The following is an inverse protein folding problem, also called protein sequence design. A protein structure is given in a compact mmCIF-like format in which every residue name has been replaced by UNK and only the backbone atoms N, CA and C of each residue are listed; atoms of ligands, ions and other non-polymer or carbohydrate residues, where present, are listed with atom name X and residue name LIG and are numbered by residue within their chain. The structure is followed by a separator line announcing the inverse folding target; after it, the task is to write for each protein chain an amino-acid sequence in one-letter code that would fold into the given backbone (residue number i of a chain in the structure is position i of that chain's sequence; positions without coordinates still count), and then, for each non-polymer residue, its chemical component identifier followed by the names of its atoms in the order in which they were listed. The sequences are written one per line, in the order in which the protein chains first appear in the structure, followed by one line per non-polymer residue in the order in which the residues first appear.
data_IF_850048293818
#
_entry.id   IF_850048293818
#
_cell.length_a   1.000
_cell.length_b   1.000
_cell.length_c   1.000
_cell.angle_alpha   90.00
_cell.angle_beta   90.00
_cell.angle_gamma   90.00
#
_symmetry.space_group_name_H-M   'P 1'
#
loop_
_entity.id
_entity.type
_entity.pdbx_description
1 polymer ?
#
# COMPACT_ATOMS: atom_id res chain seq x y z
N UNK A 1 5.90 -10.84 -22.94
CA UNK A 1 5.95 -11.48 -21.96
C UNK A 1 4.59 -11.95 -21.08
N UNK A 2 4.62 -12.62 -20.65
CA UNK A 2 3.09 -13.63 -19.72
C UNK A 2 3.14 -11.94 -18.55
N UNK A 3 2.09 -11.55 -17.98
CA UNK A 3 2.37 -10.68 -16.52
C UNK A 3 2.96 -11.66 -15.82
N UNK A 4 3.00 -10.84 -15.09
CA UNK A 4 4.08 -11.77 -13.71
C UNK A 4 3.25 -11.61 -12.54
N UNK A 5 1.79 -11.35 -12.84
CA UNK A 5 0.71 -11.93 -11.57
C UNK A 5 -0.54 -11.95 -12.41
N UNK A 6 -1.57 -13.47 -12.52
CA UNK A 6 -2.33 -13.67 -12.50
C UNK A 6 -3.58 -12.16 -13.37
N UNK A 7 -3.97 -12.04 -14.09
CA UNK A 7 -5.25 -11.30 -14.70
C UNK A 7 -6.67 -11.72 -14.73
N UNK A 8 -7.42 -10.94 -14.29
CA UNK A 8 -8.64 -11.70 -14.79
C UNK A 8 -9.58 -12.36 -15.56
N UNK A 9 -9.44 -13.35 -15.57
CA UNK A 9 -10.10 -14.42 -17.08
C UNK A 9 -11.37 -13.85 -17.07
N UNK A 10 -12.01 -14.35 -18.56
CA UNK A 10 -13.54 -13.73 -18.64
C UNK A 10 -14.60 -14.68 -17.27
N UNK A 11 -13.98 -16.12 -17.51
CA UNK A 11 -14.85 -16.86 -16.98
C UNK A 11 -14.70 -15.99 -15.02
N UNK A 12 -13.75 -16.38 -14.36
CA UNK A 12 -13.71 -15.27 -13.15
C UNK A 12 -14.80 -14.43 -13.15
N UNK A 13 -14.68 -13.28 -14.30
CA UNK A 13 -15.37 -12.22 -14.11
C UNK A 13 -16.81 -12.67 -14.80
N UNK A 14 -17.16 -13.70 -15.39
CA UNK A 14 -18.66 -14.21 -15.19
C UNK A 14 -19.09 -14.53 -14.31
N UNK A 15 -18.34 -15.20 -13.49
CA UNK A 15 -18.53 -15.98 -11.88
C UNK A 15 -18.42 -15.11 -10.95
N UNK A 16 -18.55 -13.29 -10.55
CA UNK A 16 -17.77 -12.64 -10.00
C UNK A 16 -16.99 -12.68 -8.69
N UNK A 17 -15.55 -13.41 -9.42
CA UNK A 17 -14.66 -13.99 -8.85
C UNK A 17 -13.46 -13.01 -8.76
N UNK A 18 -12.46 -12.89 -8.31
CA UNK A 18 -11.23 -12.32 -8.18
C UNK A 18 -9.93 -13.02 -8.47
N UNK A 19 -9.51 -13.09 -8.94
CA UNK A 19 -7.90 -13.67 -9.55
C UNK A 19 -6.92 -13.64 -8.24
N UNK A 20 -6.81 -12.52 -7.45
CA UNK A 20 -5.88 -12.62 -6.30
C UNK A 20 -6.51 -13.08 -4.49
N UNK A 21 -5.66 -14.04 -4.47
CA UNK A 21 -6.41 -14.26 -2.66
C UNK A 21 -5.09 -14.29 -1.82
N UNK A 22 -4.65 -13.75 -0.99
CA UNK A 22 -3.93 -13.25 0.28
C UNK A 22 -3.15 -12.19 -0.82
N UNK A 23 -1.65 -12.48 -0.60
CA UNK A 23 -0.69 -12.35 -0.65
C UNK A 23 0.34 -12.92 -1.49
N UNK A 24 0.82 -12.62 -2.87
CA UNK A 24 1.20 -13.10 -4.08
C UNK A 24 2.62 -12.33 -3.89
N UNK A 25 3.73 -13.07 -3.83
CA UNK A 25 5.14 -12.30 -3.91
C UNK A 25 5.79 -12.76 -5.25
N UNK A 26 6.57 -11.31 -5.67
CA UNK A 26 7.14 -12.17 -7.31
C UNK A 26 8.75 -11.44 -7.23
N UNK A 27 9.51 -11.79 -7.78
CA UNK A 27 10.83 -10.70 -7.59
C UNK A 27 11.34 -11.08 -8.87
N UNK A 28 11.92 -9.66 -9.59
CA UNK A 28 12.33 -9.79 -10.89
C UNK A 28 13.75 -9.66 -11.09
N UNK A 29 14.16 -9.63 -12.57
CA UNK A 29 15.75 -10.33 -12.58
C UNK A 29 16.67 -8.75 -11.87
N UNK A 30 15.76 -7.55 -11.47
CA UNK A 30 16.66 -6.50 -11.09
C UNK A 30 16.64 -6.57 -10.22
N UNK A 31 16.10 -7.33 -8.87
CA UNK A 31 15.85 -8.06 -7.44
C UNK A 31 14.82 -7.05 -7.40
N UNK A 32 14.24 -6.21 -7.64
CA UNK A 32 12.54 -6.29 -7.33
C UNK A 32 11.71 -7.05 -6.76
N UNK A 33 11.12 -7.00 -5.71
CA UNK A 33 10.41 -7.75 -4.65
C UNK A 33 8.95 -6.66 -5.16
N UNK A 34 7.75 -7.34 -5.45
CA UNK A 34 6.67 -7.21 -6.25
C UNK A 34 5.49 -7.94 -5.13
N UNK A 35 4.84 -7.15 -4.49
CA UNK A 35 3.31 -8.46 -3.40
C UNK A 35 2.10 -7.67 -4.43
N UNK A 36 1.51 -8.31 -4.88
CA UNK A 36 -0.11 -8.48 -5.44
C UNK A 36 -0.98 -9.21 -4.16
N UNK A 37 -2.00 -8.50 -4.00
CA UNK A 37 -3.30 -8.73 -2.59
C UNK A 37 -4.62 -9.04 -3.28
N UNK A 38 -5.25 -9.76 -2.62
CA UNK A 38 -6.47 -9.59 -2.70
C UNK A 38 -6.74 -8.08 -3.05
N UNK A 39 -7.88 -7.77 -3.37
CA UNK A 39 -8.90 -6.62 -3.26
C UNK A 39 -9.49 -6.54 -1.68
N UNK A 40 -9.27 -5.52 -1.18
CA UNK A 40 -9.83 -5.10 -0.11
C UNK A 40 -11.52 -4.63 -0.35
N UNK A 41 -12.16 -5.32 0.59
CA UNK A 41 -13.60 -5.24 0.76
C UNK A 41 -14.34 -6.17 -0.37
N UNK A 42 -13.24 -7.56 -0.80
CA UNK A 42 -14.27 -8.51 -1.58
C UNK A 42 -15.65 -9.14 -1.36
N UNK A 43 -16.54 -8.55 -2.03
CA UNK A 43 -17.39 -9.76 -1.91
C UNK A 43 -17.33 -11.13 -2.18
N UNK A 44 -16.49 -11.72 -3.20
CA UNK A 44 -15.89 -12.79 -3.63
C UNK A 44 -15.35 -13.67 -2.13
N UNK A 45 -14.30 -12.93 -1.90
CA UNK A 45 -13.77 -13.62 -0.45
C UNK A 45 -14.54 -13.70 0.35
N UNK A 46 -15.26 -12.70 0.25
CA UNK A 46 -16.41 -12.67 1.43
C UNK A 46 -16.91 -14.00 1.44
N UNK A 47 -18.09 -14.34 0.62
CA UNK A 47 -18.66 -15.27 0.06
C UNK A 47 -17.91 -17.00 0.11
N UNK A 48 -16.42 -16.73 0.01
CA UNK A 48 -15.77 -17.91 0.32
C UNK A 48 -15.49 -18.38 1.62
N UNK A 49 -15.63 -17.09 1.91
CA UNK A 49 -15.13 -17.67 3.98
C UNK A 49 -16.76 -17.61 4.78
N UNK A 50 -17.65 -17.30 4.39
CA UNK A 50 -19.24 -17.81 5.03
C UNK A 50 -18.89 -19.10 5.03
N UNK A 51 -19.17 -19.95 6.28
CA UNK A 51 -20.23 -21.22 6.70
C UNK A 51 -21.47 -21.44 6.46
N UNK A 52 -22.09 -22.08 6.85
CA UNK A 52 -23.55 -22.16 6.62
C UNK A 52 -23.99 -21.90 7.81
N UNK A 53 -23.20 -21.18 9.63
CA UNK A 53 -23.68 -20.84 10.13
C UNK A 53 -23.39 -19.49 10.29
N UNK A 54 -22.89 -18.83 9.58
CA UNK A 54 -22.29 -17.16 9.11
C UNK A 54 -20.97 -16.98 9.93
N UNK A 55 -20.56 -17.71 10.48
CA UNK A 55 -19.26 -17.76 11.30
C UNK A 55 -18.32 -17.68 9.80
N UNK A 56 -16.82 -17.57 10.33
CA UNK A 56 -15.98 -18.05 9.31
C UNK A 56 -15.37 -18.66 9.55
N UNK A 57 -15.07 -19.48 7.77
CA UNK A 57 -13.92 -20.51 7.99
C UNK A 57 -12.16 -20.46 8.22
N UNK A 58 -12.14 -19.05 8.41
CA UNK A 58 -10.86 -18.58 8.95
C UNK A 58 -10.65 -18.05 10.08
N UNK A 59 -9.74 -18.46 11.24
CA UNK A 59 -9.79 -17.84 12.16
C UNK A 59 -8.95 -16.86 11.83
N UNK A 60 -9.50 -15.33 12.42
CA UNK A 60 -8.43 -13.75 12.48
C UNK A 60 -8.09 -13.59 13.20
N UNK A 61 -8.92 -14.22 14.87
CA UNK A 61 -8.55 -13.71 16.22
C UNK A 61 -8.30 -14.92 16.95
N UNK A 62 -7.35 -15.61 17.69
CA UNK A 62 -6.83 -16.36 18.02
C UNK A 62 -8.26 -17.07 19.15
N UNK A 63 -8.50 -18.02 18.68
CA UNK A 63 -9.71 -19.02 19.32
C UNK A 63 -11.04 -18.18 19.58
N UNK A 64 -11.35 -17.56 18.95
CA UNK A 64 -12.81 -16.90 18.48
C UNK A 64 -13.33 -16.73 17.21
N UNK A 65 -14.06 -17.75 17.61
CA UNK A 65 -15.53 -18.02 16.40
C UNK A 65 -16.35 -16.11 16.07
N UNK A 66 -15.63 -15.61 15.01
CA UNK A 66 -15.97 -14.44 14.49
C UNK A 66 -17.44 -14.63 13.21
N UNK A 67 -18.10 -13.56 12.79
CA UNK A 67 -18.87 -13.81 12.00
C UNK A 67 -17.90 -13.56 10.86
N UNK A 68 -18.75 -14.53 9.51
CA UNK A 68 -17.49 -14.21 8.21
C UNK A 68 -17.38 -12.80 7.98
N UNK A 69 -18.35 -11.35 8.32
CA UNK A 69 -18.11 -9.82 7.51
C UNK A 69 -17.02 -9.41 8.54
N UNK A 70 -17.26 -9.61 9.92
CA UNK A 70 -16.24 -9.20 10.83
C UNK A 70 -14.71 -9.59 10.64
N UNK A 71 -14.74 -10.93 10.13
CA UNK A 71 -13.34 -11.99 10.06
C UNK A 71 -13.15 -11.29 8.59
N UNK A 72 -13.80 -11.27 7.59
CA UNK A 72 -13.33 -10.39 6.80
C UNK A 72 -13.03 -8.85 6.72
N UNK A 73 -13.56 -7.83 7.51
CA UNK A 73 -13.16 -6.84 7.85
C UNK A 73 -11.88 -6.28 8.36
N UNK A 74 -11.57 -7.61 9.53
CA UNK A 74 -10.17 -7.36 10.26
C UNK A 74 -9.12 -8.32 9.48
N UNK A 75 -9.60 -9.23 8.44
CA UNK A 75 -8.46 -9.76 7.35
C UNK A 75 -7.91 -8.15 6.09
N UNK A 76 -8.62 -7.57 5.45
CA UNK A 76 -8.92 -6.77 5.06
C UNK A 76 -7.73 -5.30 5.71
N UNK A 77 -8.45 -5.19 6.94
CA UNK A 77 -7.24 -4.18 7.85
C UNK A 77 -5.67 -4.92 7.75
N UNK A 78 -5.68 -5.78 8.41
CA UNK A 78 -4.58 -6.85 8.83
C UNK A 78 -3.49 -6.86 7.12
N UNK A 79 -4.17 -6.97 6.09
CA UNK A 79 -3.46 -7.21 4.47
C UNK A 79 -3.36 -5.26 4.56
N UNK A 80 -4.15 -4.58 4.79
CA UNK A 80 -3.52 -2.82 4.10
C UNK A 80 -2.23 -2.84 5.24
N UNK A 81 -2.63 -3.07 6.68
CA UNK A 81 -1.35 -2.85 7.39
C UNK A 81 0.26 -2.98 6.93
N UNK A 82 -0.56 -4.59 6.12
CA UNK A 82 1.47 -5.01 6.24
C UNK A 82 1.41 -4.53 4.67
N UNK A 83 1.11 -3.60 3.99
CA UNK A 83 0.92 -2.68 2.70
C UNK A 83 1.55 -1.55 3.32
N UNK A 84 1.44 -0.95 3.77
CA UNK A 84 1.38 0.90 4.63
C UNK A 84 2.14 0.76 5.63
N UNK A 85 2.30 -0.28 6.53
CA UNK A 85 2.84 0.50 8.01
C UNK A 85 3.68 -0.97 8.01
N UNK A 86 4.04 -1.72 7.60
CA UNK A 86 5.61 -2.60 7.51
C UNK A 86 6.33 -1.54 8.29
N UNK A 87 6.44 -1.74 9.97
CA UNK A 87 7.60 -1.21 10.46
C UNK A 87 8.87 -1.45 9.85
N UNK A 88 9.81 -0.48 10.06
CA UNK A 88 11.02 -0.91 9.83
C UNK A 88 11.76 -2.42 9.75
N UNK A 89 11.63 -3.25 8.83
CA UNK A 89 12.25 -4.90 9.10
C UNK A 89 13.24 -4.71 9.39
N UNK A 90 14.23 -3.70 9.24
CA UNK A 90 15.43 -3.80 10.10
C UNK A 90 15.77 -4.04 11.22
N UNK A 91 14.83 -3.76 12.56
CA UNK A 91 14.59 -3.16 13.73
C UNK A 91 14.79 -4.82 14.09
N UNK A 92 13.78 -5.43 13.44
CA UNK A 92 13.42 -7.35 13.89
C UNK A 92 14.65 -8.30 13.48
N UNK A 93 15.65 -7.59 12.18
CA UNK A 93 16.85 -8.52 11.82
C UNK A 93 17.69 -8.65 12.94
N UNK A 94 17.97 -7.48 14.12
CA UNK A 94 18.67 -7.17 15.28
C UNK A 94 18.53 -8.45 15.91
N UNK A 95 17.31 -8.57 16.41
CA UNK A 95 16.84 -9.52 17.42
C UNK A 95 17.03 -10.93 16.94
N UNK A 96 17.37 -11.50 15.79
CA UNK A 96 17.80 -12.31 15.82
C UNK A 96 19.32 -12.24 15.62
N UNK A 97 20.27 -11.63 15.72
CA UNK A 97 21.69 -11.46 16.31
C UNK A 97 21.69 -11.14 17.29
N UNK A 98 20.83 -10.73 18.76
CA UNK A 98 21.36 -10.60 20.20
C UNK A 98 20.72 -11.73 20.79
N UNK A 99 20.78 -13.41 20.18
CA UNK A 99 20.81 -14.20 21.80
C UNK A 99 22.18 -14.92 22.03
N UNK A 100 22.83 -13.76 22.24
CA UNK A 100 24.15 -14.22 22.90
C UNK A 100 24.08 -12.25 23.67
N UNK A 101 23.84 -12.12 25.22
CA UNK A 101 24.39 -11.58 25.95
C UNK A 101 24.21 -10.14 26.22
N UNK A 102 23.61 -9.38 26.96
CA UNK A 102 23.83 -8.39 27.84
C UNK A 102 23.91 -6.94 27.45
N UNK A 103 23.64 -6.02 28.16
CA UNK A 103 23.52 -4.62 28.34
C UNK A 103 22.61 -3.84 27.96
N UNK A 104 22.34 -2.94 29.38
CA UNK A 104 21.53 -1.67 29.60
C UNK A 104 22.02 -1.06 29.08
N UNK A 105 21.49 0.12 27.81
CA UNK A 105 22.37 1.43 27.62
C UNK A 105 21.05 2.48 27.44
N UNK A 106 21.25 3.40 28.05
CA UNK A 106 20.46 4.59 28.17
C UNK A 106 21.03 5.37 26.74
N UNK A 107 19.95 5.46 26.11
CA UNK A 107 20.49 6.96 25.32
C UNK A 107 19.58 7.82 24.32
N UNK A 108 19.66 8.86 24.55
CA UNK A 108 18.92 9.90 23.70
C UNK A 108 17.54 9.66 23.23
N UNK A 109 16.15 9.76 23.32
CA UNK A 109 15.42 9.94 22.04
C UNK A 109 14.81 11.30 21.32
N UNK A 110 16.32 10.98 20.64
CA UNK A 110 15.63 11.81 19.24
C UNK A 110 14.27 11.33 19.32
N UNK A 111 12.70 12.30 18.70
CA UNK A 111 11.69 11.68 18.49
C UNK A 111 12.25 10.43 16.99
N UNK A 112 12.27 9.31 17.21
CA UNK A 112 12.92 8.17 16.35
C UNK A 112 11.65 8.42 15.36
N UNK A 113 12.25 8.40 14.37
CA UNK A 113 11.45 8.82 12.45
C UNK A 113 10.92 6.98 12.25
N UNK A 114 9.42 7.17 12.30
CA UNK A 114 9.11 6.19 11.93
C UNK A 114 9.00 5.63 10.53
N UNK A 115 9.13 4.95 10.06
CA UNK A 115 9.31 4.32 8.66
C UNK A 115 7.70 3.93 7.98
N UNK A 116 7.65 5.00 6.85
CA UNK A 116 6.71 5.19 6.30
C UNK A 116 6.77 4.06 4.82
N UNK A 117 6.14 3.85 3.96
CA UNK A 117 6.44 3.50 2.69
C UNK A 117 5.77 4.96 2.19
N UNK A 118 6.20 5.05 0.52
CA UNK A 118 5.92 6.21 -0.08
C UNK A 118 4.66 6.05 -0.81
N UNK A 119 3.22 6.62 -0.75
CA UNK A 119 2.18 5.83 -1.01
C UNK A 119 2.38 6.65 -2.88
N UNK A 120 1.90 6.03 -3.55
CA UNK A 120 1.24 6.34 -5.35
C UNK A 120 0.28 6.18 -5.35
N UNK A 121 -0.60 7.14 -5.63
CA UNK A 121 -1.91 6.85 -6.34
C UNK A 121 -2.22 7.02 -7.93
N UNK A 122 -2.92 6.03 -8.34
CA UNK A 122 -3.16 5.29 -9.46
C UNK A 122 -4.46 5.64 -9.31
N UNK A 123 -4.77 6.25 -10.50
CA UNK A 123 -6.53 6.49 -10.99
C UNK A 123 -6.39 5.60 -12.50
N UNK A 124 -7.17 4.30 -12.57
CA UNK A 124 -7.22 3.72 -13.71
C UNK A 124 -8.36 3.88 -14.75
N UNK A 125 -8.43 3.20 -15.92
CA UNK A 125 -9.79 2.92 -16.64
C UNK A 125 -10.22 4.94 -17.42
N UNK A 126 -9.23 5.39 -16.87
CA UNK A 126 -10.18 6.97 -17.58
C UNK A 126 -10.30 6.57 -19.13
N UNK A 127 -11.72 7.45 -19.13
CA UNK A 127 -12.04 7.32 -20.46
C UNK A 127 -12.50 9.12 -21.10
N UNK A 128 -12.07 9.58 -21.54
CA UNK A 128 -12.59 11.03 -22.60
C UNK A 128 -12.40 11.90 -21.56
N UNK A 129 -13.62 13.00 -20.90
CA UNK A 129 -13.29 14.25 -19.94
C UNK A 129 -12.74 13.47 -18.74
N UNK A 130 -12.77 12.49 -18.44
CA UNK A 130 -12.26 12.08 -16.74
C UNK A 130 -10.36 12.34 -16.61
N UNK A 131 -9.66 12.26 -18.21
CA UNK A 131 -8.34 12.51 -18.37
C UNK A 131 -7.96 14.52 -18.67
N UNK A 132 -9.00 15.22 -18.81
CA UNK A 132 -9.12 16.19 -19.04
C UNK A 132 -7.67 16.92 -17.35
N UNK A 133 -6.73 17.55 -17.74
CA UNK A 133 -6.23 18.46 -16.74
C UNK A 133 -6.73 18.48 -15.80
N UNK A 134 -7.99 19.39 -15.85
CA UNK A 134 -8.68 19.78 -14.66
C UNK A 134 -9.54 18.87 -13.79
N UNK A 135 -9.78 18.20 -14.23
CA UNK A 135 -10.40 17.24 -13.47
C UNK A 135 -9.28 16.06 -12.61
N UNK A 136 -8.09 16.13 -13.32
CA UNK A 136 -6.66 15.12 -12.89
C UNK A 136 -6.11 16.41 -11.51
N UNK A 137 -6.07 17.47 -11.66
CA UNK A 137 -6.01 18.33 -11.12
C UNK A 137 -6.91 18.65 -9.68
N UNK A 138 -8.14 18.39 -9.63
CA UNK A 138 -9.39 18.60 -9.00
C UNK A 138 -9.22 17.69 -7.78
N UNK A 139 -8.96 16.30 -8.34
CA UNK A 139 -8.47 14.98 -7.63
C UNK A 139 -7.33 14.92 -7.09
N UNK A 140 -6.09 15.39 -7.64
CA UNK A 140 -4.69 15.91 -6.97
C UNK A 140 -5.29 16.53 -5.85
N UNK A 141 -6.27 18.08 -5.97
CA UNK A 141 -6.12 19.12 -4.49
C UNK A 141 -7.51 17.98 -3.52
N UNK A 142 -7.75 17.47 -3.87
CA UNK A 142 -9.24 16.68 -2.97
C UNK A 142 -8.27 15.93 -2.21
N UNK A 143 -7.25 14.73 -2.69
CA UNK A 143 -5.88 13.44 -2.08
C UNK A 143 -5.57 14.88 -1.10
N UNK A 144 -5.00 15.85 -2.00
CA UNK A 144 -3.90 16.85 -0.79
C UNK A 144 -4.28 17.14 0.23
N UNK A 145 -6.02 17.81 0.30
CA UNK A 145 -6.88 17.93 0.98
C UNK A 145 -6.76 16.90 2.04
N UNK A 146 -7.35 16.09 1.74
CA UNK A 146 -7.50 14.59 2.89
C UNK A 146 -6.31 14.25 3.39
N UNK A 147 -5.13 14.22 2.71
CA UNK A 147 -3.93 13.65 3.19
C UNK A 147 -2.84 14.68 4.03
N UNK A 148 -3.21 15.84 4.22
CA UNK A 148 -2.63 17.22 5.23
C UNK A 148 -2.27 16.82 5.91
N UNK A 149 -3.07 16.02 6.91
CA UNK A 149 -2.71 15.80 8.26
C UNK A 149 -2.15 14.33 8.41
N UNK A 150 -2.12 13.58 7.11
CA UNK A 150 -1.43 12.38 6.80
C UNK A 150 -0.15 12.21 7.60
N UNK A 151 0.50 11.41 7.97
CA UNK A 151 1.90 11.06 8.13
C UNK A 151 2.61 10.53 7.04
N UNK A 152 2.24 10.73 5.78
CA UNK A 152 2.03 10.09 4.29
C UNK A 152 2.95 11.45 3.65
N UNK A 153 2.36 12.61 3.96
CA UNK A 153 2.89 13.83 3.15
C UNK A 153 3.42 14.65 4.08
N UNK A 154 4.62 14.08 4.76
CA UNK A 154 6.09 14.35 5.54
C UNK A 154 7.04 15.27 4.20
N UNK A 155 6.46 16.95 4.89
CA UNK A 155 7.29 17.77 4.01
C UNK A 155 9.07 17.67 4.23
N UNK A 156 9.35 17.19 3.31
CA UNK A 156 11.12 17.09 3.13
C UNK A 156 11.72 18.07 3.81
N UNK A 157 11.84 18.11 5.40
CA UNK A 157 12.32 19.73 6.08
C UNK A 157 13.91 18.84 6.07
N UNK A 158 14.42 18.45 5.35
CA UNK A 158 16.04 18.44 5.10
C UNK A 158 16.74 20.30 5.83
N UNK A 159 16.65 20.28 6.98
CA UNK A 159 17.79 21.45 7.02
C UNK A 159 19.17 20.88 6.51
N UNK A 160 19.44 21.70 5.35
CA UNK A 160 20.61 22.02 5.42
C UNK A 160 20.78 23.37 5.03
N UNK A 161 21.15 24.31 5.65
CA UNK A 161 21.28 25.66 6.24
C UNK A 161 22.42 26.54 5.05
N UNK A 162 23.19 25.39 4.07
CA UNK A 162 24.23 25.81 3.09
C UNK A 162 23.79 25.53 1.87
N UNK A 163 22.84 26.68 1.16
CA UNK A 163 22.93 26.58 -0.10
C UNK A 163 23.06 27.92 -0.99
N UNK A 164 23.39 28.96 -0.94
CA UNK A 164 23.58 30.17 -1.39
C UNK A 164 23.80 30.05 -2.86
N UNK A 165 22.62 30.33 -3.76
CA UNK A 165 22.23 30.62 -4.97
C UNK A 165 20.80 31.02 -5.27
N UNK A 166 21.27 32.79 -5.61
CA UNK A 166 20.26 33.54 -5.69
C UNK A 166 19.92 33.29 -7.73
N UNK A 167 19.05 32.72 -7.89
CA UNK A 167 18.11 32.84 -9.34
C UNK A 167 16.63 33.40 -9.09
N UNK A 168 16.19 34.56 -9.19
CA UNK A 168 15.14 34.86 -9.59
C UNK A 168 14.53 35.00 -10.60
N UNK A 169 13.69 33.88 -10.93
CA UNK A 169 13.18 33.88 -11.98
C UNK A 169 11.63 32.94 -12.52
N UNK A 170 10.83 33.59 -12.34
CA UNK A 170 9.35 33.75 -12.38
C UNK A 170 8.78 31.90 -13.43
N UNK A 171 8.46 31.11 -12.80
CA UNK A 171 7.21 30.10 -13.02
C UNK A 171 6.55 29.66 -11.72
N UNK A 172 5.11 29.82 -12.19
CA UNK A 172 4.37 29.03 -11.40
C UNK A 172 4.82 27.85 -11.23
N UNK A 173 5.05 28.08 -10.14
CA UNK A 173 5.57 25.90 -9.48
C UNK A 173 4.00 25.04 -9.25
N UNK A 174 3.47 24.62 -10.25
CA UNK A 174 3.02 23.18 -9.89
C UNK A 174 3.96 21.97 -9.87
N UNK A 175 5.06 21.91 -9.70
CA UNK A 175 5.96 20.97 -9.11
C UNK A 175 6.05 20.57 -7.99
N UNK A 176 5.27 21.30 -7.13
CA UNK A 176 5.67 21.07 -5.44
C UNK A 176 3.83 20.52 -5.14
N UNK A 177 3.76 19.53 -5.95
CA UNK A 177 2.60 18.52 -5.18
C UNK A 177 3.54 17.21 -4.63
N UNK A 178 2.93 17.57 -3.05
CA UNK A 178 3.68 16.36 -2.81
C UNK A 178 2.92 15.17 -2.59
N UNK A 179 1.92 14.66 -3.12
CA UNK A 179 1.15 14.09 -3.39
C UNK A 179 1.29 13.13 -4.98
N UNK A 180 2.22 11.81 -5.14
CA UNK A 180 2.46 11.53 -6.50
C UNK A 180 0.78 10.51 -7.15
N UNK A 181 0.45 11.56 -8.12
CA UNK A 181 -1.03 10.93 -8.80
C UNK A 181 -0.39 10.82 -9.54
N UNK A 182 -1.12 9.48 -10.38
CA UNK A 182 -1.26 9.01 -11.80
C UNK A 182 -2.19 8.65 -12.54
N UNK A 183 -2.57 9.15 -13.42
CA UNK A 183 -3.69 8.94 -14.19
C UNK A 183 -3.58 8.22 -15.66
N UNK A 184 -4.24 6.78 -15.32
CA UNK A 184 -4.07 6.16 -16.67
C UNK A 184 -5.45 5.78 -17.68
N UNK A 185 -5.22 6.31 -18.80
CA UNK A 185 -6.49 6.09 -19.81
C UNK A 185 -7.36 4.15 -19.29
N UNK A 186 -8.08 4.18 -20.17
CA UNK A 186 -8.51 3.34 -20.66
C UNK A 186 -7.84 2.01 -22.07
N UNK A 187 -7.51 1.17 -21.99
CA UNK A 187 -6.72 0.67 -22.96
C UNK A 187 -7.78 0.52 -24.63
N UNK A 188 -7.80 1.31 -25.43
CA UNK A 188 -8.44 1.15 -26.58
C UNK A 188 -7.90 0.62 -27.34
N UNK A 189 -8.45 -0.24 -28.36
CA UNK A 189 -8.31 -1.35 -29.34
C UNK A 189 -7.84 -0.30 -30.59
N UNK A 190 -8.28 0.75 -30.50
CA UNK A 190 -7.76 2.21 -31.70
C UNK A 190 -7.11 3.47 -31.13
N UNK A 191 -6.29 3.68 -31.29
CA UNK A 191 -5.84 4.90 -30.80
C UNK A 191 -6.33 6.12 -32.52
N UNK A 192 -7.56 6.71 -31.57
CA UNK A 192 -8.15 8.07 -32.48
C UNK A 192 -7.47 8.84 -32.19
N UNK A 193 -6.87 9.48 -33.21
CA UNK A 193 -5.98 10.03 -33.16
C UNK A 193 -6.43 11.76 -33.34
N UNK A 194 -7.99 12.02 -32.69
CA UNK A 194 -8.20 13.05 -32.57
C UNK A 194 -8.08 12.91 -31.07
N UNK A 195 -7.35 12.39 -30.32
CA UNK A 195 -7.55 12.25 -28.50
C UNK A 195 -5.99 13.21 -28.12
N UNK A 196 -6.30 13.92 -27.34
CA UNK A 196 -5.66 15.22 -27.08
C UNK A 196 -5.02 14.78 -25.83
N UNK A 197 -5.23 13.01 -25.20
CA UNK A 197 -4.42 13.23 -24.04
C UNK A 197 -3.46 11.63 -24.28
N UNK A 198 -2.58 11.68 -23.05
CA UNK A 198 -1.65 11.05 -22.84
C UNK A 198 -2.20 9.29 -23.37
N UNK A 199 -1.63 8.76 -24.32
CA UNK A 199 -2.15 7.23 -24.23
C UNK A 199 -1.77 6.15 -23.49
N UNK A 200 -2.32 5.22 -23.55
CA UNK A 200 -2.35 4.01 -21.95
C UNK A 200 -1.03 3.51 -22.30
N UNK A 201 -0.05 3.35 -23.13
CA UNK A 201 0.89 2.79 -23.14
C UNK A 201 2.09 3.71 -22.67
N UNK A 202 1.84 5.12 -23.60
CA UNK A 202 2.71 6.38 -22.25
C UNK A 202 2.96 6.70 -21.37
N UNK A 203 1.27 6.55 -20.75
CA UNK A 203 1.77 6.83 -19.00
C UNK A 203 2.25 5.71 -18.43
N UNK A 204 1.95 4.32 -18.87
CA UNK A 204 2.43 2.92 -18.31
C UNK A 204 3.97 3.08 -18.11
N UNK A 205 4.67 3.66 -19.14
CA UNK A 205 6.31 3.75 -19.32
C UNK A 205 6.67 5.14 -18.15
N UNK A 206 5.87 6.08 -18.39
CA UNK A 206 5.84 7.06 -17.35
C UNK A 206 5.63 6.72 -15.72
N UNK A 207 4.43 5.80 -15.80
CA UNK A 207 4.55 5.38 -14.15
C UNK A 207 6.05 4.53 -13.99
N UNK A 208 5.83 3.97 -14.27
CA UNK A 208 6.69 2.68 -14.36
C UNK A 208 8.36 3.07 -14.42
N UNK A 209 8.70 3.90 -14.69
CA UNK A 209 10.14 5.27 -14.73
C UNK A 209 9.74 6.00 -13.47
N UNK A 210 9.00 6.34 -13.65
CA UNK A 210 9.02 7.14 -12.53
C UNK A 210 8.76 6.52 -10.69
N UNK A 211 8.16 5.54 -11.12
CA UNK A 211 8.12 4.63 -9.60
C UNK A 211 9.87 3.82 -9.64
N UNK A 212 10.47 3.43 -10.69
CA UNK A 212 12.28 2.94 -10.11
C UNK A 212 13.11 3.64 -10.17
N UNK A 213 12.80 5.07 -10.67
CA UNK A 213 12.95 6.08 -10.36
C UNK A 213 13.66 6.77 -8.51
N UNK A 214 11.83 6.17 -7.83
CA UNK A 214 11.82 7.06 -6.76
C UNK A 214 13.16 6.00 -5.93
N UNK A 215 13.76 7.41 -5.15
CA UNK A 215 14.21 7.46 -4.08
C UNK A 215 13.61 6.12 -2.54
N UNK A 216 13.57 5.15 -1.99
CA UNK A 216 12.35 4.68 -1.15
C UNK A 216 13.37 5.09 0.43
N UNK A 217 12.34 5.73 1.09
CA UNK A 217 12.89 5.46 2.34
C UNK A 217 13.97 4.47 3.03
N UNK A 218 15.03 5.03 3.33
CA UNK A 218 15.88 3.73 4.24
C UNK A 218 15.38 3.42 5.40
N UNK A 219 15.71 1.80 5.24
CA UNK A 219 15.97 1.09 6.78
C UNK A 219 16.57 1.89 7.33
N UNK A 220 16.52 1.76 8.52
CA UNK A 220 17.61 1.99 9.75
C UNK A 220 19.06 1.31 9.39
N UNK A 221 18.96 0.34 9.04
CA UNK A 221 19.96 -0.59 8.42
C UNK A 221 20.06 -1.40 7.23
N UNK A 222 20.86 -1.49 6.78
CA UNK A 222 20.64 -2.42 5.31
C UNK A 222 20.20 -4.09 5.94
N UNK A 223 19.03 -4.52 5.19
CA UNK A 223 18.77 -5.41 5.17
C UNK A 223 18.54 -6.34 3.66
N UNK A 224 19.43 -7.50 4.03
CA UNK A 224 19.37 -8.53 2.97
C UNK A 224 17.92 -9.29 2.49
N UNK A 225 18.12 -9.57 0.96
CA UNK A 225 16.31 -9.88 0.94
C UNK A 225 15.85 -11.34 1.45
N UNK A 226 16.83 -12.37 2.04
CA UNK A 226 16.32 -12.97 3.13
C UNK A 226 16.41 -12.86 4.56
N UNK A 227 16.67 -11.95 5.08
CA UNK A 227 16.12 -10.92 6.26
C UNK A 227 15.27 -10.45 5.90
N UNK A 228 14.76 -9.48 4.85
CA UNK A 228 13.38 -8.65 4.67
C UNK A 228 12.66 -9.70 4.76
N UNK A 229 12.15 -11.31 4.19
CA UNK A 229 11.52 -11.92 4.35
C UNK A 229 11.10 -12.39 5.57
N UNK A 230 12.49 -13.16 6.75
CA UNK A 230 12.33 -13.29 7.41
C UNK A 230 11.35 -12.14 8.84
N UNK A 231 11.92 -10.84 8.50
CA UNK A 231 11.21 -9.73 9.14
C UNK A 231 9.61 -9.35 8.42
N UNK A 232 9.50 -9.80 7.43
CA UNK A 232 8.13 -9.70 6.98
C UNK A 232 7.11 -10.49 7.76
N UNK A 233 7.75 -11.53 8.02
CA UNK A 233 7.30 -12.88 8.29
C UNK A 233 6.50 -12.50 10.05
N UNK A 234 7.87 -12.39 10.42
CA UNK A 234 7.82 -11.97 12.67
C UNK A 234 6.47 -10.33 12.14
N UNK A 235 6.35 -9.75 11.48
CA UNK A 235 5.58 -8.02 11.41
C UNK A 235 4.15 -9.05 11.13
N UNK A 236 4.30 -9.89 10.21
CA UNK A 236 2.45 -10.41 10.10
C UNK A 236 2.20 -11.53 11.21
N UNK A 237 3.07 -12.14 12.45
CA UNK A 237 3.17 -12.62 13.46
C UNK A 237 2.24 -11.40 14.29
N UNK A 238 3.15 -10.30 14.17
CA UNK A 238 2.76 -8.95 15.15
C UNK A 238 1.29 -8.48 14.85
N UNK A 239 1.43 -8.24 13.37
CA UNK A 239 -0.40 -7.85 12.85
C UNK A 239 -1.33 -8.70 13.31
N UNK A 240 -1.19 -10.22 13.01
CA UNK A 240 -2.20 -11.36 13.41
C UNK A 240 -2.44 -10.66 15.16
N UNK A 241 -1.55 -10.53 16.05
CA UNK A 241 -1.51 -10.80 17.17
C UNK A 241 -1.72 -9.19 17.90
N UNK A 242 -2.27 -8.62 17.19
CA UNK A 242 -2.11 -6.87 17.51
C UNK A 242 -3.07 -7.00 18.47
N UNK A 243 -3.07 -6.18 19.79
CA UNK A 243 -4.18 -6.05 20.66
C UNK A 243 -5.08 -5.21 20.22
N UNK A 244 -4.33 -3.86 19.84
CA UNK A 244 -5.28 -2.71 18.85
C UNK A 244 -6.12 -3.36 17.79
N UNK A 245 -5.62 -4.28 16.80
CA UNK A 245 -6.85 -5.24 15.68
C UNK A 245 -7.95 -5.54 16.93
N UNK A 246 -7.73 -6.34 17.89
CA UNK A 246 -8.30 -7.06 18.63
C UNK A 246 -9.07 -6.23 19.41
N UNK A 247 -9.27 -5.06 19.90
CA UNK A 247 -10.01 -4.33 20.73
C UNK A 247 -11.23 -3.66 19.54
N UNK A 248 -10.21 -3.30 18.66
CA UNK A 248 -11.11 -2.59 17.18
C UNK A 248 -12.35 -3.57 16.91
N UNK A 249 -11.96 -4.78 16.52
CA UNK A 249 -12.99 -5.87 16.48
C UNK A 249 -13.58 -6.18 17.64
N UNK A 250 -13.39 -5.95 18.85
CA UNK A 250 -14.48 -6.01 19.47
C UNK A 250 -15.36 -5.20 20.08
N UNK A 251 -14.86 -3.59 19.52
CA UNK A 251 -15.28 -2.52 19.47
C UNK A 251 -16.19 -2.29 18.46
N UNK A 252 -16.39 -3.10 17.39
CA UNK A 252 -17.47 -3.23 16.27
C UNK A 252 -18.28 -3.98 16.35
N UNK A 253 -18.22 -5.74 17.31
CA UNK A 253 -18.98 -6.54 17.68
C UNK A 253 -19.92 -6.20 18.74
N UNK A 254 -19.65 -5.02 19.48
CA UNK A 254 -20.78 -4.01 20.74
C UNK A 254 -21.10 -3.25 19.82
N UNK A 255 -20.92 -2.56 18.78
CA UNK A 255 -21.58 -1.23 18.04
C UNK A 255 -22.91 -2.20 17.68
N UNK A 256 -22.95 -3.88 17.32
CA UNK A 256 -23.90 -4.17 17.30
C UNK A 256 -24.19 -3.93 15.23
N UNK A 257 -23.00 -3.53 14.53
CA UNK A 257 -23.20 -3.17 12.95
C UNK A 257 -23.19 -5.21 12.68
N UNK A 258 -22.14 -5.97 13.38
CA UNK A 258 -21.94 -7.61 13.47
C UNK A 258 -22.63 -8.28 14.06
N UNK A 259 -23.99 -7.65 14.19
CA UNK A 259 -24.71 -9.04 15.07
C UNK A 259 -24.83 -10.60 14.26
N UNK A 260 -24.38 -11.23 15.23
CA UNK A 260 -24.79 -12.79 14.79
C UNK A 260 -26.27 -12.68 15.41
#
# INVERSE_FOLDING_TARGET
MLPPFAIQSEENRAMAKDCSIGIEPRISSERIILLDTQPVFSASVLAETIKPDGSSTIPVMRGESLSAELAHELMDIQVDLLKHDISDPSLLASSLSQSSNSGIEKDNKVPEREYLATPVFIHTKLQGRELSPRIVWLLSKALMHDFKSSSFVRENTGNNPDEHSSSKFHNTDMDSNPLKLFAIPFKKKEDNPRVQHESYISALWKLRDQILSMKPPSFKRPVSEREWLKSSAKIWEQVRNSSTISEYGRALQHSGIYRT
#
